data_IF_436555260815
#
_entry.id   IF_436555260815
#
_cell.length_a   1.000
_cell.length_b   1.000
_cell.length_c   1.000
_cell.angle_alpha   90.00
_cell.angle_beta   90.00
_cell.angle_gamma   90.00
#
_symmetry.space_group_name_H-M   'P 1'
#
loop_
_entity.id
_entity.type
_entity.pdbx_description
1 polymer ?
#
# COMPACT_ATOMS: atom_id res chain seq x y z
N UNK A 1 -19.85 0.42 36.93
CA UNK A 1 -18.17 -0.11 37.25
C UNK A 1 -17.07 -0.25 36.72
N UNK A 2 -16.06 -0.07 36.73
CA UNK A 2 -15.02 -0.65 35.48
C UNK A 2 -14.35 -1.88 36.08
N UNK A 3 -15.16 -2.89 36.26
CA UNK A 3 -14.72 -4.16 37.34
C UNK A 3 -13.96 -5.07 35.27
N UNK A 4 -12.96 -5.18 35.46
CA UNK A 4 -12.41 -5.71 34.98
C UNK A 4 -11.45 -5.20 34.06
N UNK A 5 -11.28 -3.31 34.32
CA UNK A 5 -9.65 -2.84 33.44
C UNK A 5 -8.62 -3.31 34.08
N UNK A 6 -8.70 -3.34 36.01
CA UNK A 6 -6.96 -3.40 36.11
C UNK A 6 -6.57 -4.89 35.98
N UNK A 7 -7.89 -5.97 35.60
CA UNK A 7 -7.67 -7.31 35.61
C UNK A 7 -6.75 -7.25 34.19
N UNK A 8 -7.54 -7.05 33.16
CA UNK A 8 -7.15 -6.72 31.70
C UNK A 8 -5.64 -5.88 31.37
N UNK A 9 -5.93 -4.51 32.19
CA UNK A 9 -4.30 -3.87 32.53
C UNK A 9 -3.29 -4.48 32.84
N UNK A 10 -3.39 -5.35 33.80
CA UNK A 10 -1.96 -6.29 34.39
C UNK A 10 -1.80 -7.51 33.06
N UNK A 11 -2.56 -8.22 32.71
CA UNK A 11 -2.48 -8.93 31.79
C UNK A 11 -1.94 -8.21 30.72
N UNK A 12 -2.34 -6.99 30.21
CA UNK A 12 -1.29 -6.02 28.85
C UNK A 12 0.16 -5.74 29.44
N UNK A 13 0.23 -5.65 30.52
CA UNK A 13 1.72 -5.28 31.18
C UNK A 13 2.14 -6.53 31.43
N UNK A 14 1.87 -8.07 31.58
CA UNK A 14 2.52 -8.95 31.46
C UNK A 14 3.18 -9.08 30.23
N UNK A 15 2.34 -9.02 29.19
CA UNK A 15 2.26 -9.34 28.07
C UNK A 15 3.47 -8.32 27.06
N UNK A 16 3.57 -7.00 27.91
CA UNK A 16 4.23 -6.17 27.11
C UNK A 16 5.54 -6.96 28.12
N UNK A 17 5.84 -7.36 28.96
CA UNK A 17 6.46 -7.09 29.48
C UNK A 17 7.70 -8.40 29.28
N UNK A 18 7.25 -9.34 28.85
CA UNK A 18 7.57 -10.40 28.03
C UNK A 18 7.90 -10.40 26.87
N UNK A 19 7.00 -9.71 26.39
CA UNK A 19 7.85 -9.08 24.58
C UNK A 19 8.72 -8.44 24.45
N UNK A 20 9.01 -7.71 25.67
CA UNK A 20 10.21 -6.96 25.57
C UNK A 20 11.69 -7.28 26.02
N UNK A 21 10.88 -8.52 27.04
CA UNK A 21 12.10 -9.45 27.54
C UNK A 21 12.75 -10.06 26.43
N UNK A 22 11.95 -10.58 25.65
CA UNK A 22 11.94 -11.87 24.98
C UNK A 22 12.22 -10.78 23.01
N UNK A 23 12.43 -9.66 23.00
CA UNK A 23 12.75 -8.83 22.11
C UNK A 23 11.60 -8.83 20.66
N UNK A 24 10.57 -9.64 20.88
CA UNK A 24 9.68 -9.67 20.44
C UNK A 24 9.09 -8.38 19.70
N UNK A 25 8.10 -7.51 20.64
CA UNK A 25 8.29 -6.52 20.42
C UNK A 25 8.82 -5.31 19.61
N UNK A 26 9.96 -5.18 20.10
CA UNK A 26 10.66 -4.33 18.83
C UNK A 26 11.10 -5.04 17.40
N UNK A 27 11.21 -6.29 17.48
CA UNK A 27 10.77 -6.82 15.96
C UNK A 27 9.90 -6.58 15.61
N UNK A 28 8.63 -6.94 16.13
CA UNK A 28 7.33 -6.59 15.79
C UNK A 28 7.25 -5.24 14.92
N UNK A 29 7.61 -4.10 15.31
CA UNK A 29 7.58 -2.39 15.95
C UNK A 29 8.54 -2.38 14.16
N UNK A 30 9.51 -2.76 14.03
CA UNK A 30 10.33 -2.80 12.76
C UNK A 30 9.64 -3.35 11.58
N UNK A 31 8.91 -4.57 12.03
CA UNK A 31 8.16 -4.97 11.16
C UNK A 31 7.02 -4.63 10.54
N UNK A 32 6.57 -3.51 11.24
CA UNK A 32 4.80 -3.00 11.29
C UNK A 32 5.50 -1.56 10.72
N UNK A 33 6.81 -0.51 11.48
CA UNK A 33 7.33 0.68 10.39
C UNK A 33 7.36 0.57 9.18
N UNK A 34 8.27 -0.65 8.61
CA UNK A 34 8.82 -1.33 7.43
C UNK A 34 7.15 -1.42 6.31
N UNK A 35 6.27 -2.12 7.05
CA UNK A 35 5.12 -2.93 6.21
C UNK A 35 4.32 -0.98 6.01
N UNK A 36 4.23 -0.04 6.97
CA UNK A 36 3.41 1.26 6.30
C UNK A 36 4.61 1.94 6.07
N UNK A 37 5.71 2.11 5.82
CA UNK A 37 6.26 2.55 4.95
C UNK A 37 6.22 2.07 3.69
N UNK A 38 6.06 1.27 3.42
CA UNK A 38 5.39 0.62 2.12
C UNK A 38 4.03 1.08 1.53
N UNK A 39 2.83 0.87 2.29
CA UNK A 39 1.86 0.48 1.67
C UNK A 39 1.75 2.31 1.54
N UNK A 40 2.56 3.54 2.50
CA UNK A 40 2.23 4.86 1.91
C UNK A 40 2.86 5.62 0.96
N UNK A 41 4.30 4.60 0.54
CA UNK A 41 4.43 4.66 -0.76
C UNK A 41 3.83 4.15 -1.94
N UNK A 42 3.36 2.68 -1.96
CA UNK A 42 1.88 2.43 -2.68
C UNK A 42 0.75 3.54 -3.28
N UNK A 43 0.33 4.00 -1.86
CA UNK A 43 -0.62 4.85 -1.97
C UNK A 43 -0.44 6.70 -2.56
N UNK A 44 0.72 6.59 -2.40
CA UNK A 44 1.19 7.77 -2.78
C UNK A 44 1.90 7.16 -4.08
N UNK A 45 2.39 6.52 -5.01
CA UNK A 45 2.49 6.35 -6.23
C UNK A 45 0.89 5.90 -7.10
N UNK A 46 0.12 5.30 -6.52
CA UNK A 46 -1.12 5.12 -6.77
C UNK A 46 -1.83 6.78 -7.36
N UNK A 47 -2.16 7.63 -6.42
CA UNK A 47 -2.45 8.69 -6.57
C UNK A 47 -1.71 9.72 -7.07
N UNK A 48 -0.51 9.60 -7.31
CA UNK A 48 0.41 10.73 -8.04
C UNK A 48 0.07 9.96 -9.44
N UNK A 49 0.02 9.16 -10.15
CA UNK A 49 0.25 8.35 -11.45
C UNK A 49 -1.48 8.48 -11.29
N UNK A 50 -2.02 8.33 -11.24
CA UNK A 50 -3.82 9.41 -11.37
C UNK A 50 -4.47 10.52 -11.62
N UNK A 51 -2.69 11.32 -10.82
CA UNK A 51 -3.39 12.69 -10.90
C UNK A 51 -2.69 13.28 -12.13
N UNK A 52 -1.52 12.61 -12.78
CA UNK A 52 -0.59 12.91 -13.82
C UNK A 52 -0.99 13.53 -14.89
N UNK A 53 -1.21 14.30 -15.35
CA UNK A 53 -2.00 15.18 -16.72
C UNK A 53 -2.21 13.96 -17.89
N UNK A 54 -1.59 14.20 -18.29
CA UNK A 54 -1.20 12.75 -19.18
C UNK A 54 -2.08 11.52 -18.94
N UNK A 55 -1.97 11.00 -17.57
CA UNK A 55 -2.61 9.56 -17.17
C UNK A 55 -4.14 10.16 -17.36
N UNK A 56 -4.47 10.88 -16.40
CA UNK A 56 -5.94 12.07 -16.57
C UNK A 56 -7.10 11.85 -18.10
N UNK A 57 -5.76 12.39 -19.26
CA UNK A 57 -6.50 12.38 -20.30
C UNK A 57 -6.53 11.21 -20.90
N UNK A 58 -5.46 10.13 -20.78
CA UNK A 58 -4.72 9.25 -21.40
C UNK A 58 -6.37 7.91 -21.09
N UNK A 59 -6.40 7.80 -19.95
CA UNK A 59 -6.78 6.91 -19.32
C UNK A 59 -8.27 6.44 -19.63
N UNK A 60 -9.12 7.36 -19.76
CA UNK A 60 -10.64 6.87 -19.89
C UNK A 60 -10.33 6.61 -21.64
N UNK A 61 -10.00 6.69 -22.60
CA UNK A 61 -9.87 6.55 -23.43
C UNK A 61 -9.08 4.98 -23.56
N UNK A 62 -8.49 4.92 -23.08
CA UNK A 62 -7.58 3.65 -23.02
C UNK A 62 -8.20 2.39 -22.44
N UNK A 63 -8.91 3.00 -21.17
CA UNK A 63 -10.03 2.14 -20.19
C UNK A 63 -11.20 1.46 -21.49
N UNK A 64 -11.58 2.15 -22.44
CA UNK A 64 -12.71 2.12 -23.37
C UNK A 64 -11.97 0.91 -24.25
N UNK A 65 -11.02 1.19 -24.73
CA UNK A 65 -10.84 0.41 -25.59
C UNK A 65 -10.44 -1.09 -25.03
N UNK A 66 -10.04 -1.26 -23.81
CA UNK A 66 -8.94 -2.58 -23.30
C UNK A 66 -10.67 -3.28 -23.56
N UNK A 67 -11.94 -2.29 -22.30
CA UNK A 67 -13.30 -3.05 -22.21
C UNK A 67 -13.61 -3.53 -23.44
N UNK A 68 -13.36 -3.20 -24.49
CA UNK A 68 -14.01 -3.21 -26.57
C UNK A 68 -13.44 -4.20 -26.39
N UNK A 69 -11.98 -4.74 -26.46
CA UNK A 69 -10.79 -5.70 -26.79
C UNK A 69 -10.35 -5.51 -27.82
N UNK A 70 -10.01 -3.80 -28.24
CA UNK A 70 -9.74 -3.24 -29.28
C UNK A 70 -7.94 -3.05 -28.96
N UNK A 71 -7.94 -3.23 -27.81
CA UNK A 71 -6.37 -2.54 -27.29
C UNK A 71 -6.13 -3.87 -26.28
N UNK A 72 -5.10 -4.45 -26.01
CA UNK A 72 -4.68 -5.51 -25.21
C UNK A 72 -4.67 -4.83 -23.53
N UNK A 73 -4.73 -5.17 -22.68
CA UNK A 73 -4.71 -4.73 -20.99
C UNK A 73 -3.27 -4.05 -20.83
N UNK A 74 -1.88 -5.43 -21.36
CA UNK A 74 -0.90 -4.84 -20.82
C UNK A 74 -0.48 -3.37 -21.96
N UNK A 75 -1.10 -3.53 -23.10
CA UNK A 75 -0.20 -2.53 -24.28
C UNK A 75 -0.84 -1.31 -23.12
N UNK A 76 -2.27 -0.71 -23.04
CA UNK A 76 -2.84 0.20 -22.32
C UNK A 76 -2.06 0.38 -20.98
N UNK A 77 -1.84 -0.76 -19.87
CA UNK A 77 -0.64 -0.47 -18.67
C UNK A 77 0.60 0.54 -19.39
N UNK A 78 1.61 -0.18 -20.31
CA UNK A 78 2.64 0.25 -20.65
C UNK A 78 2.44 1.81 -21.16
N UNK A 79 1.38 1.80 -21.83
CA UNK A 79 1.19 3.27 -22.25
C UNK A 79 0.95 4.30 -21.38
N UNK A 80 -0.24 4.12 -20.38
CA UNK A 80 -0.13 5.14 -18.91
C UNK A 80 0.80 5.23 -18.23
N UNK A 81 1.88 3.82 -18.00
CA UNK A 81 3.04 4.01 -17.51
C UNK A 81 3.98 5.00 -18.02
N UNK A 82 4.09 4.68 -19.60
CA UNK A 82 4.50 5.52 -19.93
C UNK A 82 4.38 7.20 -19.97
N UNK A 83 3.12 7.40 -20.11
CA UNK A 83 2.67 8.61 -19.75
C UNK A 83 3.10 9.16 -18.67
N UNK A 84 3.26 8.50 -17.50
CA UNK A 84 3.55 9.24 -15.80
C UNK A 84 4.71 9.10 -15.67
N UNK A 85 5.74 8.84 -16.42
CA UNK A 85 7.17 8.81 -16.79
C UNK A 85 7.75 7.34 -15.90
N UNK A 86 6.90 6.86 -15.50
CA UNK A 86 7.01 5.85 -14.68
C UNK A 86 7.72 4.20 -15.76
N UNK A 87 8.88 4.08 -15.50
CA UNK A 87 9.31 2.63 -16.71
C UNK A 87 8.52 2.08 -16.09
N UNK A 88 8.23 1.04 -17.25
CA UNK A 88 6.92 0.39 -17.46
C UNK A 88 7.38 -1.45 -16.48
N UNK A 89 7.17 -2.22 -16.10
CA UNK A 89 8.16 -3.43 -15.87
C UNK A 89 8.31 -4.67 -17.37
N UNK A 90 9.17 -4.63 -17.33
CA UNK A 90 9.05 -6.00 -18.75
C UNK A 90 7.85 -7.03 -18.61
N UNK A 91 7.64 -7.36 -20.12
CA UNK A 91 6.45 -7.94 -20.19
C UNK A 91 6.64 -9.33 -19.06
#
# INVERSE_FOLDING_TARGET
AGTGVDAFWAAVLEFRALQTANGRLATRREKQATAWMWERIDAGLKQAFRQHPQVRELLPRLTRQVAQGSLPASTAARQLLAAAAVAAPAP
#
